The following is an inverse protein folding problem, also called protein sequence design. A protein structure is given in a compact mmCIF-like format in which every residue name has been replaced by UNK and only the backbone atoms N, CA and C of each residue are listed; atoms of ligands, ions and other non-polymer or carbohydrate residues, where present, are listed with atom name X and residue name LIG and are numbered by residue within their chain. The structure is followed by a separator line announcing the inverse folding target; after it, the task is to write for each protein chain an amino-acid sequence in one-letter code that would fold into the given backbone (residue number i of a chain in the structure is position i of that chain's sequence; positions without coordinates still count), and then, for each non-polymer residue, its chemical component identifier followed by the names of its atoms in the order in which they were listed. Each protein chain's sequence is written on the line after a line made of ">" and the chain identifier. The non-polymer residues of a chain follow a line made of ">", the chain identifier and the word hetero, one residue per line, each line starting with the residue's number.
data_IF_948404305078
#
_entry.id   IF_948404305078
#
_cell.length_a   1.000
_cell.length_b   1.000
_cell.length_c   1.000
_cell.angle_alpha   90.00
_cell.angle_beta   90.00
_cell.angle_gamma   90.00
#
_symmetry.space_group_name_H-M   'P 1'
#
loop_
_entity.id
_entity.type
_entity.pdbx_description
1 polymer ?
#
# COMPACT_ATOMS: atom_id res chain seq x y z
N UNK A 1 1.38 -20.04 37.93
CA UNK A 1 1.38 -18.38 37.23
C UNK A 1 2.38 -17.80 37.16
N UNK A 2 3.40 -18.05 37.88
CA UNK A 2 4.71 -17.52 37.34
C UNK A 2 5.76 -18.11 36.47
N UNK A 3 5.26 -19.01 35.97
CA UNK A 3 6.40 -19.70 34.90
C UNK A 3 5.52 -19.02 33.64
N UNK A 4 4.26 -18.39 33.81
CA UNK A 4 3.21 -18.03 32.36
C UNK A 4 4.17 -16.56 32.64
N UNK A 5 3.93 -16.00 33.82
CA UNK A 5 4.21 -14.68 33.94
C UNK A 5 5.96 -14.51 33.37
N UNK A 6 6.89 -15.35 33.89
CA UNK A 6 8.09 -15.37 33.68
C UNK A 6 8.14 -15.73 31.60
N UNK A 7 7.26 -16.11 31.01
CA UNK A 7 6.99 -16.59 29.89
C UNK A 7 6.92 -15.09 29.39
N UNK A 8 5.92 -14.60 29.37
CA UNK A 8 5.36 -13.78 29.10
C UNK A 8 6.63 -12.35 29.07
N UNK A 9 7.00 -12.17 30.11
CA UNK A 9 8.55 -11.17 30.20
C UNK A 9 9.50 -11.95 30.34
N UNK A 10 9.89 -13.33 28.49
CA UNK A 10 11.44 -13.26 28.56
C UNK A 10 11.85 -12.05 28.69
N UNK A 11 13.25 -12.14 29.00
CA UNK A 11 14.55 -11.18 28.70
C UNK A 11 14.62 -11.12 27.35
N UNK A 12 14.29 -10.09 26.40
CA UNK A 12 14.60 -9.65 25.50
C UNK A 12 15.78 -9.27 25.56
N UNK A 13 17.19 -9.24 24.63
CA UNK A 13 18.40 -8.60 24.57
C UNK A 13 18.09 -7.53 24.25
N UNK A 14 17.41 -6.75 23.31
CA UNK A 14 17.01 -5.41 22.71
C UNK A 14 15.97 -4.98 23.98
N UNK A 15 15.92 -3.73 25.08
CA UNK A 15 15.25 -3.43 26.03
C UNK A 15 13.86 -3.26 25.40
N UNK A 16 12.73 -3.94 25.96
CA UNK A 16 11.23 -3.61 25.56
C UNK A 16 11.14 -2.00 25.30
N UNK A 17 12.02 -1.18 26.07
CA UNK A 17 11.22 0.12 25.93
C UNK A 17 11.75 0.84 24.39
N UNK A 18 13.01 0.16 23.89
CA UNK A 18 13.60 0.05 22.48
C UNK A 18 12.27 -0.47 21.79
N UNK A 19 12.45 -1.69 22.02
CA UNK A 19 11.76 -2.57 20.87
C UNK A 19 9.94 -1.50 20.75
N UNK A 20 9.53 -1.30 22.02
CA UNK A 20 8.44 0.10 21.74
C UNK A 20 8.95 1.10 20.92
N UNK A 21 9.77 1.70 21.31
CA UNK A 21 9.97 3.14 20.87
C UNK A 21 10.24 2.73 18.92
N UNK A 22 10.65 1.39 18.56
CA UNK A 22 11.06 1.50 17.38
C UNK A 22 9.45 0.60 16.64
N UNK A 23 8.72 -0.20 17.14
CA UNK A 23 7.38 -0.17 16.98
C UNK A 23 6.73 0.89 16.35
N UNK A 24 6.83 1.90 17.47
CA UNK A 24 5.97 3.13 17.53
C UNK A 24 6.41 4.06 15.98
N UNK A 25 7.79 3.71 15.94
CA UNK A 25 8.73 4.42 14.72
C UNK A 25 8.32 4.02 13.46
N UNK A 26 8.06 2.73 13.17
CA UNK A 26 7.17 2.17 11.97
C UNK A 26 6.00 2.87 11.74
N UNK A 27 5.32 2.50 12.87
CA UNK A 27 3.76 3.20 12.84
C UNK A 27 4.04 4.45 12.32
N UNK A 28 4.57 5.81 12.62
CA UNK A 28 4.85 6.83 12.69
C UNK A 28 5.26 7.19 11.28
N UNK A 29 6.20 6.37 10.94
CA UNK A 29 6.82 6.49 9.48
C UNK A 29 5.87 6.08 8.52
N UNK A 30 5.59 4.86 8.94
CA UNK A 30 4.50 4.21 7.72
C UNK A 30 3.28 4.99 7.79
N UNK A 31 2.51 5.60 8.87
CA UNK A 31 1.64 7.05 8.83
C UNK A 31 1.64 7.48 7.70
N UNK A 32 3.35 8.32 7.82
CA UNK A 32 3.72 9.74 7.25
C UNK A 32 3.62 9.15 5.70
N UNK A 33 4.30 8.29 5.08
CA UNK A 33 3.72 7.69 3.55
C UNK A 33 2.51 7.10 3.71
N UNK A 34 1.56 6.70 4.02
CA UNK A 34 -0.13 6.37 3.99
C UNK A 34 -0.49 7.98 3.97
N UNK A 35 -0.12 9.04 4.90
CA UNK A 35 -1.63 10.25 4.58
C UNK A 35 -1.71 10.97 3.05
N UNK A 36 -0.02 10.64 2.58
CA UNK A 36 -0.50 11.57 1.07
C UNK A 36 -1.30 10.64 0.38
N UNK A 37 -1.59 9.18 0.16
CA UNK A 37 -1.80 8.16 -0.21
C UNK A 37 -3.34 8.37 0.14
N UNK A 38 -3.96 8.26 1.57
CA UNK A 38 -5.44 8.79 1.90
C UNK A 38 -5.86 9.89 1.12
N UNK A 39 -4.97 10.69 1.38
CA UNK A 39 -5.70 12.30 1.05
C UNK A 39 -6.18 12.41 -0.51
N UNK A 40 -5.68 11.76 -1.30
CA UNK A 40 -5.38 11.43 -2.56
C UNK A 40 -6.49 10.89 -2.90
N UNK A 41 -7.36 9.92 -1.90
CA UNK A 41 -8.24 8.96 -2.51
C UNK A 41 -7.50 7.57 -3.18
N UNK A 42 -5.95 7.39 -3.04
CA UNK A 42 -5.50 6.30 -3.34
C UNK A 42 -5.81 4.96 -3.34
N UNK A 43 -5.87 3.67 -3.62
CA UNK A 43 -6.44 2.56 -3.02
C UNK A 43 -4.67 1.83 -1.92
N UNK A 44 -5.23 1.57 -1.12
CA UNK A 44 -3.88 1.11 0.04
C UNK A 44 -3.82 2.79 0.78
N UNK A 45 -4.37 3.01 1.60
CA UNK A 45 -4.07 4.17 2.00
C UNK A 45 -3.31 4.18 3.54
N UNK A 46 -3.87 4.90 4.44
CA UNK A 46 -3.06 5.16 5.79
C UNK A 46 -3.04 3.67 6.45
N UNK A 47 -4.02 3.41 6.88
CA UNK A 47 -4.18 1.85 7.61
C UNK A 47 -3.47 0.82 7.06
N UNK A 48 -3.19 1.07 5.58
CA UNK A 48 -2.47 -0.54 4.75
C UNK A 48 -0.87 -0.04 4.60
N UNK A 49 -0.12 1.41 4.96
CA UNK A 49 1.31 1.42 5.17
C UNK A 49 1.28 1.62 6.21
N UNK A 50 0.81 1.59 7.50
CA UNK A 50 0.37 1.69 9.15
C UNK A 50 1.32 0.14 9.11
N UNK A 51 0.33 -0.87 8.75
CA UNK A 51 0.29 -2.36 9.17
C UNK A 51 1.33 -2.79 8.41
N UNK A 52 1.66 -2.83 7.21
CA UNK A 52 2.85 -3.04 6.66
C UNK A 52 3.93 -3.02 7.07
N UNK A 53 4.27 -1.83 7.61
CA UNK A 53 5.64 -1.31 8.38
C UNK A 53 5.97 -1.64 10.01
N UNK A 54 4.34 -1.46 10.60
CA UNK A 54 4.60 -2.27 11.66
C UNK A 54 4.67 -3.35 11.72
N UNK A 55 3.95 -4.97 10.63
CA UNK A 55 4.25 -6.25 10.64
C UNK A 55 5.81 -6.36 10.11
N UNK A 56 6.11 -5.53 9.31
CA UNK A 56 7.76 -5.34 8.96
C UNK A 56 8.72 -5.50 9.85
N UNK A 57 8.62 -4.14 10.76
CA UNK A 57 9.61 -3.71 12.33
C UNK A 57 9.32 -5.37 13.10
N UNK A 58 8.15 -5.65 13.42
CA UNK A 58 7.99 -7.13 14.56
C UNK A 58 8.47 -8.07 13.86
N UNK A 59 8.62 -8.31 12.10
CA UNK A 59 9.36 -9.31 11.88
C UNK A 59 11.17 -9.20 12.18
N UNK A 60 11.35 -7.95 11.72
CA UNK A 60 12.83 -7.58 12.23
C UNK A 60 13.25 -7.70 13.63
N UNK A 61 12.33 -7.29 14.45
CA UNK A 61 12.80 -7.44 15.75
C UNK A 61 12.52 -8.91 16.25
N UNK A 62 12.27 -9.47 16.02
CA UNK A 62 11.82 -11.07 16.41
C UNK A 62 13.16 -11.64 15.45
N UNK A 63 13.47 -11.35 14.48
CA UNK A 63 14.87 -12.03 13.52
C UNK A 63 15.58 -11.64 14.97
N UNK A 64 15.83 -10.52 15.03
CA UNK A 64 16.98 -9.89 15.96
C UNK A 64 17.37 -11.16 17.40
N UNK A 65 16.07 -10.52 17.93
CA UNK A 65 15.71 -11.78 19.40
C UNK A 65 16.39 -13.04 18.98
N UNK A 66 15.31 -13.73 17.84
CA UNK A 66 15.72 -14.94 17.97
C UNK A 66 17.29 -15.31 17.47
N UNK A 67 18.03 -14.34 16.49
CA UNK A 67 19.56 -14.74 16.71
C UNK A 67 20.06 -15.18 17.90
N UNK A 68 20.01 -14.32 19.28
CA UNK A 68 20.36 -14.44 20.71
C UNK A 68 19.99 -16.01 21.37
N UNK A 69 18.84 -16.43 21.15
CA UNK A 69 17.99 -17.41 21.64
C UNK A 69 19.49 -18.62 21.89
N UNK A 70 19.49 -18.78 22.62
CA UNK A 70 20.45 -20.01 23.49
C UNK A 70 19.88 -21.14 23.30
N UNK A 71 18.40 -21.51 23.28
CA UNK A 71 17.76 -23.08 23.28
C UNK A 71 17.93 -23.47 21.58
N UNK A 72 18.10 -22.63 20.26
CA UNK A 72 18.19 -22.81 19.09
C UNK A 72 19.78 -22.95 18.45
N UNK A 73 20.73 -22.52 19.76
CA UNK A 73 22.03 -22.82 19.30
C UNK A 73 22.85 -24.05 19.34
N UNK A 74 22.38 -25.19 18.53
CA UNK A 74 23.28 -26.33 18.32
C UNK A 74 24.40 -25.74 17.41
N UNK A 75 25.50 -26.63 17.28
CA UNK A 75 26.42 -25.70 15.99
C UNK A 75 26.18 -25.72 14.79
N UNK A 76 24.74 -26.80 14.40
CA UNK A 76 24.37 -26.32 13.08
C UNK A 76 23.42 -25.46 12.91
N UNK A 77 22.78 -24.96 14.03
CA UNK A 77 21.81 -24.17 13.45
C UNK A 77 22.19 -22.44 13.73
N UNK A 78 22.32 -22.22 12.37
CA UNK A 78 23.22 -20.99 12.17
C UNK A 78 21.88 -19.74 11.88
N UNK A 79 21.27 -19.21 12.69
CA UNK A 79 20.30 -17.88 11.95
C UNK A 79 20.62 -16.90 11.56
N UNK A 80 20.36 -16.62 10.16
CA UNK A 80 20.38 -15.81 9.30
C UNK A 80 19.02 -14.63 9.56
N UNK A 81 19.48 -13.30 9.67
CA UNK A 81 18.92 -12.61 9.65
C UNK A 81 18.03 -11.84 7.97
N UNK A 82 19.28 -11.94 7.13
CA UNK A 82 18.68 -11.99 5.34
C UNK A 82 17.62 -12.47 5.51
N UNK A 83 17.17 -13.99 5.73
CA UNK A 83 15.95 -14.60 5.10
C UNK A 83 14.89 -14.08 5.40
N UNK A 84 14.88 -13.32 6.60
CA UNK A 84 13.44 -12.81 7.08
C UNK A 84 13.11 -11.28 6.63
N UNK A 85 14.41 -10.28 6.18
CA UNK A 85 14.53 -9.23 4.83
C UNK A 85 13.75 -10.30 3.58
N UNK A 86 14.02 -11.12 3.29
CA UNK A 86 14.05 -12.02 1.65
C UNK A 86 12.47 -12.35 1.61
N UNK A 87 12.16 -12.82 3.02
CA UNK A 87 10.66 -13.39 3.40
C UNK A 87 10.01 -11.97 3.81
N UNK A 88 9.92 -10.89 4.40
CA UNK A 88 9.17 -9.66 4.44
C UNK A 88 9.01 -9.11 3.03
N UNK A 89 10.42 -9.18 2.15
CA UNK A 89 10.44 -8.40 0.48
C UNK A 89 9.58 -9.47 -0.13
N UNK A 90 9.34 -10.37 0.11
CA UNK A 90 8.63 -11.58 -0.90
C UNK A 90 6.83 -11.15 -0.21
N UNK A 91 6.50 -10.91 0.90
CA UNK A 91 5.31 -11.07 1.47
C UNK A 91 4.94 -10.15 0.79
N UNK A 92 5.74 -8.64 1.21
CA UNK A 92 4.85 -6.89 0.95
C UNK A 92 5.28 -7.00 -0.92
N UNK A 93 5.93 -7.94 -1.78
CA UNK A 93 5.82 -7.64 -2.99
C UNK A 93 4.47 -8.17 -3.37
N UNK A 94 3.53 -9.48 -3.09
CA UNK A 94 2.98 -10.01 -2.80
C UNK A 94 1.82 -9.15 -2.87
N UNK A 95 1.11 -8.56 -1.21
CA UNK A 95 0.38 -7.59 -1.24
C UNK A 95 0.67 -6.43 -2.29
N UNK A 96 1.59 -5.78 -3.02
CA UNK A 96 1.72 -4.68 -4.00
C UNK A 96 1.43 -5.69 -5.22
N UNK A 97 1.25 -6.76 -5.58
CA UNK A 97 0.80 -7.66 -7.08
C UNK A 97 -0.68 -7.28 -7.04
N UNK A 98 -1.28 -7.46 -5.90
CA UNK A 98 -2.65 -7.80 -5.39
C UNK A 98 -3.18 -5.95 -5.49
N UNK A 99 -2.59 -5.00 -5.87
CA UNK A 99 -3.04 -3.74 -6.47
C UNK A 99 -2.89 -3.46 -7.24
N UNK A 100 -2.46 -4.52 -8.57
CA UNK A 100 -1.82 -3.87 -9.34
C UNK A 100 -3.05 -4.64 -10.28
N UNK A 101 -3.68 -3.61 -10.98
CA UNK A 101 -4.64 -4.13 -12.17
C UNK A 101 -4.64 -3.36 -13.49
N UNK A 102 -5.04 -4.41 -14.39
CA UNK A 102 -4.94 -4.42 -16.05
C UNK A 102 -6.02 -4.35 -16.73
N UNK A 103 -6.89 -3.07 -16.84
CA UNK A 103 -8.21 -2.96 -17.35
C UNK A 103 -7.62 -1.97 -18.59
N UNK A 104 -8.88 -1.99 -19.65
CA UNK A 104 -8.39 -1.53 -21.26
C UNK A 104 -7.51 -1.10 -21.46
N UNK A 105 -6.42 -1.68 -21.53
CA UNK A 105 -4.90 -1.23 -22.11
C UNK A 105 -3.98 -0.19 -20.59
N UNK A 106 -4.74 -0.37 -19.81
CA UNK A 106 -4.06 0.60 -18.71
C UNK A 106 -3.64 0.10 -17.35
N UNK A 107 -2.16 -0.01 -17.05
CA UNK A 107 -1.90 -0.34 -15.60
C UNK A 107 -2.30 0.65 -14.84
N UNK A 108 -3.08 -0.04 -13.77
CA UNK A 108 -3.69 1.10 -12.16
C UNK A 108 -2.65 0.13 -11.31
N UNK A 109 -2.55 0.87 -10.52
CA UNK A 109 -1.54 0.73 -8.81
C UNK A 109 -0.12 0.51 -8.63
N UNK A 110 0.61 0.68 -10.02
CA UNK A 110 1.73 0.76 -9.83
C UNK A 110 2.20 1.09 -8.55
N UNK A 111 2.28 2.84 -8.56
CA UNK A 111 2.72 3.84 -7.77
C UNK A 111 2.22 2.86 -6.13
N UNK A 112 1.29 2.44 -5.78
CA UNK A 112 0.87 2.28 -4.81
C UNK A 112 1.29 0.92 -4.39
N UNK A 113 1.54 -0.07 -5.07
CA UNK A 113 2.42 -1.30 -4.69
C UNK A 113 3.90 -0.69 -4.67
N UNK A 114 4.34 0.09 -4.94
CA UNK A 114 6.19 0.48 -4.60
C UNK A 114 5.88 1.26 -3.36
N UNK A 115 4.52 2.09 -3.24
CA UNK A 115 4.39 2.69 -1.75
C UNK A 115 4.44 1.85 -0.68
N UNK A 116 3.67 0.99 -0.89
CA UNK A 116 3.31 -0.41 0.44
C UNK A 116 5.29 -1.24 0.23
N UNK A 117 5.60 -1.59 -0.67
CA UNK A 117 6.89 -1.66 -0.53
C UNK A 117 8.04 -1.35 0.28
N UNK A 118 7.87 0.20 -0.10
CA UNK A 118 8.34 1.16 0.72
C UNK A 118 8.05 1.04 2.01
N UNK A 119 6.78 1.14 2.35
CA UNK A 119 6.44 0.65 3.83
C UNK A 119 7.08 -0.30 4.49
N UNK A 120 7.47 -1.43 3.67
CA UNK A 120 7.85 -2.48 4.57
C UNK A 120 9.10 -2.58 4.48
N UNK A 121 10.16 -1.70 3.57
CA UNK A 121 11.69 -1.54 4.05
C UNK A 121 11.95 -0.71 5.06
N UNK A 122 10.84 0.51 5.47
CA UNK A 122 11.09 1.39 6.60
C UNK A 122 10.79 0.40 7.65
N UNK A 123 9.63 -0.13 7.46
CA UNK A 123 9.25 -0.89 9.09
C UNK A 123 10.56 -1.94 9.03
N UNK A 124 11.36 -2.83 8.15
CA UNK A 124 12.50 -3.37 8.39
C UNK A 124 13.68 -2.72 8.93
N UNK A 125 13.57 -1.39 8.23
CA UNK A 125 14.92 -0.81 8.74
C UNK A 125 15.04 -0.24 10.13
N UNK A 126 13.42 0.75 10.33
CA UNK A 126 13.12 0.72 12.15
C UNK A 126 13.44 -0.72 13.28
N UNK A 127 12.52 -2.18 12.82
CA UNK A 127 12.66 -3.08 13.58
C UNK A 127 14.29 -3.75 13.58
N UNK A 128 15.06 -3.25 12.80
CA UNK A 128 16.85 -3.81 12.92
C UNK A 128 17.17 -2.52 13.65
N UNK A 129 16.82 -1.12 13.92
CA UNK A 129 17.48 -0.01 14.52
C UNK A 129 17.88 0.70 13.80
N UNK A 130 17.83 1.07 12.45
CA UNK A 130 18.60 1.67 11.38
C UNK A 130 17.70 2.97 11.37
N UNK A 131 16.75 3.60 12.42
CA UNK A 131 16.51 5.09 12.35
C UNK A 131 17.11 5.72 11.05
N UNK A 132 17.79 6.22 11.21
CA UNK A 132 18.27 7.45 10.74
C UNK A 132 17.88 7.22 8.79
N UNK A 133 18.31 5.28 8.38
CA UNK A 133 18.09 5.02 6.86
C UNK A 133 17.09 5.23 6.65
N UNK A 134 15.50 4.56 8.38
CA UNK A 134 14.16 4.45 7.67
C UNK A 134 13.82 5.97 7.42
N UNK A 135 13.88 7.07 8.09
CA UNK A 135 13.79 7.96 8.15
C UNK A 135 13.47 9.17 6.85
N UNK A 136 15.19 8.40 6.65
CA UNK A 136 15.49 8.86 5.17
C UNK A 136 14.69 8.53 3.93
N UNK A 137 14.58 7.54 3.75
CA UNK A 137 13.53 6.44 2.96
C UNK A 137 12.38 7.25 3.47
N UNK A 138 11.76 7.43 4.31
CA UNK A 138 10.22 7.86 4.42
C UNK A 138 9.94 9.22 3.90
N UNK A 139 10.91 10.08 3.91
CA UNK A 139 10.84 11.55 3.75
C UNK A 139 11.58 11.31 2.02
N UNK A 140 12.88 10.77 1.61
CA UNK A 140 12.65 10.58 -0.02
C UNK A 140 11.39 9.95 -0.59
N UNK A 141 10.67 9.18 0.23
CA UNK A 141 9.40 8.39 -0.36
C UNK A 141 8.60 9.61 -0.38
N UNK A 142 8.20 10.46 0.54
CA UNK A 142 7.27 11.50 0.60
C UNK A 142 7.69 12.62 -0.78
N UNK A 143 8.58 12.94 -0.96
CA UNK A 143 9.02 13.91 -1.83
C UNK A 143 9.04 13.17 -3.52
N UNK A 144 9.27 12.16 -3.55
CA UNK A 144 8.73 11.61 -4.86
C UNK A 144 7.54 11.37 -4.85
N UNK A 145 6.24 11.27 -4.17
CA UNK A 145 4.94 10.89 -4.19
C UNK A 145 4.64 12.40 -4.09
N UNK A 146 5.03 13.28 -3.64
CA UNK A 146 4.80 14.62 -3.60
C UNK A 146 5.11 15.49 -4.56
N UNK A 147 5.98 15.22 -5.14
CA UNK A 147 6.86 16.19 -7.22
C UNK A 147 5.78 15.38 -7.73
N UNK A 148 6.39 14.27 -7.73
CA UNK A 148 4.86 13.38 -8.81
C UNK A 148 3.86 13.88 -9.21
N UNK A 149 2.97 13.70 -7.75
CA UNK A 149 1.75 13.88 -7.35
C UNK A 149 1.50 15.38 -7.94
N UNK A 150 2.25 16.62 -7.86
CA UNK A 150 2.38 17.31 -8.38
C UNK A 150 2.25 17.61 -9.67
N UNK A 151 3.44 17.50 -10.63
CA UNK A 151 3.70 17.19 -11.70
C UNK A 151 2.15 16.99 -12.62
N UNK A 152 1.71 14.99 -12.06
CA UNK A 152 0.42 15.01 -12.61
C UNK A 152 -0.74 16.11 -12.60
N UNK A 153 -0.66 16.75 -11.71
CA UNK A 153 -1.81 18.32 -11.76
C UNK A 153 -1.40 19.15 -12.45
N UNK A 154 0.02 19.39 -12.85
CA UNK A 154 0.49 20.57 -13.33
C UNK A 154 0.68 20.15 -14.97
N UNK A 155 0.84 18.94 -15.26
CA UNK A 155 0.78 18.18 -16.55
C UNK A 155 -0.79 17.63 -16.84
N UNK A 156 -1.39 18.25 -16.35
CA UNK A 156 -2.98 18.45 -16.88
C UNK A 156 -2.56 18.86 -18.22
N UNK A 157 -1.88 17.59 -19.15
CA UNK A 157 -1.58 17.47 -20.70
C UNK A 157 -3.48 17.87 -21.15
N UNK A 158 -3.96 18.95 -21.70
CA UNK A 158 -4.86 18.64 -22.67
C UNK A 158 -4.74 17.82 -23.68
N UNK A 159 -5.50 16.61 -23.09
CA UNK A 159 -5.98 16.31 -24.78
C UNK A 159 -5.72 17.16 -25.44
N UNK A 160 -5.74 17.52 -26.97
CA UNK A 160 -6.13 17.96 -27.69
C UNK A 160 -7.78 18.16 -27.85
N UNK A 161 -8.65 18.90 -27.56
CA UNK A 161 -9.95 18.86 -28.24
C UNK A 161 -9.82 18.82 -29.42
N UNK A 162 -9.87 17.52 -30.02
CA UNK A 162 -10.47 17.46 -31.02
C UNK A 162 -11.81 17.80 -31.62
N UNK A 163 -12.18 18.80 -31.98
CA UNK A 163 -13.04 19.69 -32.31
C UNK A 163 -13.33 19.36 -34.08
N UNK A 164 -14.82 19.73 -33.96
CA UNK A 164 -16.02 19.43 -35.59
C UNK A 164 -16.07 17.72 -35.36
N UNK A 165 -17.23 17.42 -35.36
CA UNK A 165 -18.57 17.99 -35.89
C UNK A 165 -18.70 16.99 -37.03
N UNK A 166 -20.50 16.69 -37.35
CA UNK A 166 -20.77 16.30 -38.64
C UNK A 166 -21.51 14.94 -37.96
N UNK A 167 -22.38 14.66 -37.20
CA UNK A 167 -23.81 13.93 -37.94
C UNK A 167 -24.67 13.85 -36.97
N UNK A 168 -25.39 15.00 -36.58
CA UNK A 168 -26.51 14.93 -36.14
C UNK A 168 -27.39 14.48 -37.21
N UNK A 169 -28.02 13.59 -37.59
CA UNK A 169 -28.88 12.92 -38.24
C UNK A 169 -30.70 13.66 -37.87
N UNK A 170 -31.14 13.80 -39.10
CA UNK A 170 -32.10 14.87 -38.67
C UNK A 170 -33.27 13.90 -38.56
N UNK A 171 -33.71 13.94 -36.97
CA UNK A 171 -35.54 12.93 -36.99
C UNK A 171 -36.29 13.99 -37.81
N UNK A 172 -36.45 13.00 -38.76
CA UNK A 172 -37.73 13.06 -39.61
C UNK A 172 -39.37 12.98 -38.88
N UNK A 173 -39.60 13.77 -38.51
CA UNK A 173 -40.81 14.48 -38.09
C UNK A 173 -41.22 14.65 -39.35
N UNK A 174 -42.35 13.77 -40.32
CA UNK A 174 -43.69 14.59 -40.68
C UNK A 174 -43.90 13.23 -41.91
N UNK A 175 -45.26 12.58 -41.20
CA UNK A 175 -46.31 11.77 -41.81
C UNK A 175 -47.40 12.36 -41.07
N UNK A 176 -48.03 13.43 -41.23
CA UNK A 176 -49.22 14.18 -40.74
C UNK A 176 -50.33 13.01 -41.13
N UNK A 177 -51.76 13.12 -40.46
CA UNK A 177 -52.74 12.89 -41.02
C UNK A 177 -53.80 11.97 -40.30
N UNK A 178 -54.68 12.03 -39.76
CA UNK A 178 -55.91 11.66 -38.74
C UNK A 178 -56.87 10.90 -39.89
N UNK A 179 -57.66 10.35 -39.48
CA UNK A 179 -58.81 10.29 -37.57
C UNK A 179 -59.22 9.02 -37.74
N UNK A 180 -59.76 8.92 -36.32
CA UNK A 180 -60.56 8.29 -36.00
C UNK A 180 -61.56 7.44 -36.81
N UNK A 181 -62.18 6.31 -36.18
CA UNK A 181 -63.41 5.55 -36.89
C UNK A 181 -63.43 4.31 -36.09
N UNK A 182 -64.90 4.23 -35.58
CA UNK A 182 -65.75 3.10 -35.12
C UNK A 182 -66.28 2.31 -35.41
N UNK A 183 -66.83 0.94 -34.33
CA UNK A 183 -67.54 -0.62 -34.71
C UNK A 183 -66.56 -1.47 -35.33
N UNK A 184 -66.62 -2.68 -35.46
CA UNK A 184 -67.39 -3.57 -34.46
C UNK A 184 -67.11 -4.75 -34.36
N UNK A 185 -67.87 -5.18 -33.32
CA UNK A 185 -68.67 -6.53 -32.61
C UNK A 185 -68.27 -7.73 -33.20
N UNK A 186 -68.34 -9.18 -32.87
CA UNK A 186 -68.62 -10.32 -33.05
C UNK A 186 -67.24 -10.87 -33.89
N UNK A 187 -66.94 -12.40 -33.41
CA UNK A 187 -67.54 -13.44 -33.02
C UNK A 187 -66.37 -14.23 -32.56
#
# INVERSE_FOLDING_TARGET
>A
MDQILADILVGTRTPYPVIFARLGGAILLGALIGIEREKRQRPAGLRTHILVSLASAIFAVVAVESVHMTSLSGPEVRIDPIRVVEAVTAGVAFLAAGMIVFSKGEVKGLTTGAGMWLAGAVGLSIGFGFWLIAAFAAVASLIVLFILGRMEVALQWKAPEGEEDGAREPRRKDAAGAPSGSGERSR
#
